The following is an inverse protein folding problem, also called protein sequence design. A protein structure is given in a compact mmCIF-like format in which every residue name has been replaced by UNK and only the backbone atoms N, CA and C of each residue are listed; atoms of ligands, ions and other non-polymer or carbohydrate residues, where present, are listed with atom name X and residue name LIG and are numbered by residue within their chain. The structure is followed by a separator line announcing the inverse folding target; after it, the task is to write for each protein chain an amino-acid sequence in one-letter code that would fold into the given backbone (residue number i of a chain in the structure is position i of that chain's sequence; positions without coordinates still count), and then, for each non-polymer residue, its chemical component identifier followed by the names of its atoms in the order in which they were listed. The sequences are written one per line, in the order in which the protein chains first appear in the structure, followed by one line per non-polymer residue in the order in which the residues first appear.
data_IF_801321488684
#
_entry.id   IF_801321488684
#
_cell.length_a   1.000
_cell.length_b   1.000
_cell.length_c   1.000
_cell.angle_alpha   90.00
_cell.angle_beta   90.00
_cell.angle_gamma   90.00
#
_symmetry.space_group_name_H-M   'P 1'
#
loop_
_entity.id
_entity.type
_entity.pdbx_description
1 polymer ?
#
# COMPACT_ATOMS: atom_id res chain seq x y z
N UNK A 1 30.60 6.02 -10.89
CA UNK A 1 30.43 6.11 -9.82
C UNK A 1 29.80 7.54 -9.31
N UNK A 2 28.83 7.15 -8.33
CA UNK A 2 28.02 8.66 -8.24
C UNK A 2 28.40 9.53 -7.34
N UNK A 3 27.68 10.90 -7.58
CA UNK A 3 28.77 12.02 -6.99
C UNK A 3 28.86 11.90 -5.38
N UNK A 4 30.05 12.21 -4.74
CA UNK A 4 30.43 12.08 -3.23
C UNK A 4 29.26 12.96 -2.67
N UNK A 5 28.44 14.34 -3.11
CA UNK A 5 27.12 14.43 -2.76
C UNK A 5 25.93 13.63 -2.81
N UNK A 6 26.31 12.82 -3.68
CA UNK A 6 25.12 11.76 -3.66
C UNK A 6 25.10 11.03 -2.93
N UNK A 7 26.34 10.56 -2.44
CA UNK A 7 26.57 9.19 -1.36
C UNK A 7 26.42 9.67 -0.02
N UNK A 8 26.56 10.76 0.61
CA UNK A 8 25.96 11.85 2.05
C UNK A 8 24.72 11.60 2.11
N UNK A 9 24.31 12.25 1.27
CA UNK A 9 22.37 12.21 1.08
C UNK A 9 22.28 10.98 1.34
N UNK A 10 22.48 9.88 0.45
CA UNK A 10 21.74 8.38 1.02
C UNK A 10 22.24 8.02 2.20
N UNK A 11 23.57 8.17 2.77
CA UNK A 11 23.98 7.86 4.21
C UNK A 11 23.28 8.69 5.16
N UNK A 12 23.09 10.01 5.07
CA UNK A 12 22.01 10.79 5.60
C UNK A 12 20.73 10.32 5.77
N UNK A 13 19.70 9.95 4.90
CA UNK A 13 18.64 9.08 4.72
C UNK A 13 18.59 7.94 5.58
N UNK A 14 19.53 7.35 5.11
CA UNK A 14 19.57 5.84 6.23
C UNK A 14 19.56 5.75 7.69
N UNK A 15 20.59 7.02 8.33
CA UNK A 15 20.72 7.50 9.22
C UNK A 15 19.44 7.93 10.21
N UNK A 16 18.73 8.68 9.23
CA UNK A 16 17.40 9.80 9.83
C UNK A 16 16.42 8.34 9.85
N UNK A 17 16.41 7.69 8.84
CA UNK A 17 15.33 6.23 8.98
C UNK A 17 15.97 5.30 9.94
N UNK A 18 17.00 4.53 10.84
CA UNK A 18 17.65 3.70 11.36
C UNK A 18 17.32 4.80 12.82
N UNK A 19 17.63 6.17 13.20
CA UNK A 19 17.31 6.64 14.04
C UNK A 19 16.03 6.49 14.49
N UNK A 20 14.85 6.69 13.45
CA UNK A 20 13.67 6.96 13.91
C UNK A 20 13.16 5.09 14.40
N UNK A 21 13.49 4.62 13.08
CA UNK A 21 12.82 3.11 13.80
C UNK A 21 13.91 2.34 15.13
N UNK A 22 15.15 3.00 15.51
CA UNK A 22 15.63 2.67 17.10
C UNK A 22 14.79 3.25 17.77
N UNK A 23 14.01 4.34 17.88
CA UNK A 23 13.37 5.82 19.05
C UNK A 23 11.97 4.83 18.77
N UNK A 24 11.37 3.97 17.99
CA UNK A 24 10.21 3.54 18.27
C UNK A 24 10.38 1.89 18.54
N UNK A 25 11.76 1.27 18.49
CA UNK A 25 11.67 0.42 18.74
C UNK A 25 11.89 0.27 20.26
N UNK A 26 12.88 0.82 20.83
CA UNK A 26 12.91 0.73 22.07
C UNK A 26 12.06 1.76 23.47
N UNK A 27 11.37 2.47 22.61
CA UNK A 27 10.34 3.60 23.31
C UNK A 27 9.28 3.02 22.96
N UNK A 28 8.73 3.04 21.74
CA UNK A 28 7.22 2.97 21.04
C UNK A 28 6.83 1.74 21.46
N UNK A 29 7.24 0.53 21.38
CA UNK A 29 7.01 -0.78 21.13
C UNK A 29 6.60 -1.21 22.84
N UNK A 30 7.56 -0.97 24.02
CA UNK A 30 7.17 -1.48 25.08
C UNK A 30 6.19 -0.82 25.76
N UNK A 31 5.70 0.43 25.31
CA UNK A 31 4.56 1.60 25.55
C UNK A 31 3.30 1.09 25.04
N UNK A 32 3.71 0.80 23.74
CA UNK A 32 2.55 0.26 23.16
C UNK A 32 1.61 -1.08 23.61
N UNK A 33 2.86 -2.10 24.07
CA UNK A 33 2.23 -3.35 24.61
C UNK A 33 1.67 -3.07 26.04
N UNK A 34 2.13 -1.94 26.88
CA UNK A 34 1.49 -2.06 28.20
C UNK A 34 0.14 -1.60 27.82
N UNK A 35 0.03 -0.23 26.81
CA UNK A 35 -1.61 -0.08 26.33
C UNK A 35 -1.85 -0.74 25.98
N UNK A 36 -1.74 -1.77 25.12
CA UNK A 36 -3.27 -2.81 24.43
C UNK A 36 -3.36 -3.76 25.62
N UNK A 37 -2.31 -4.51 26.54
CA UNK A 37 -2.62 -5.07 27.85
C UNK A 37 -3.64 -4.58 28.46
N UNK A 38 -3.39 -3.49 28.59
CA UNK A 38 -4.41 -2.76 29.68
C UNK A 38 -5.74 -2.31 28.87
N UNK A 39 -5.99 -2.31 27.89
CA UNK A 39 -7.45 -2.60 26.92
C UNK A 39 -7.79 -3.54 26.87
N UNK A 40 -6.91 -4.76 26.44
CA UNK A 40 -7.14 -6.02 26.67
C UNK A 40 -7.99 -6.80 27.92
N UNK A 41 -7.60 -6.25 29.06
CA UNK A 41 -7.91 -6.73 30.40
C UNK A 41 -8.98 -5.46 30.91
N UNK A 42 -9.43 -5.30 30.15
CA UNK A 42 -10.89 -3.76 30.39
C UNK A 42 -10.36 -2.97 31.36
N UNK A 43 -9.00 -2.70 31.95
CA UNK A 43 -8.80 -1.67 33.00
C UNK A 43 -8.48 -0.56 33.04
N UNK A 44 -8.67 0.07 34.08
CA UNK A 44 -9.13 2.10 33.67
C UNK A 44 -8.59 2.84 32.65
N UNK A 45 -9.23 3.11 32.06
CA UNK A 45 -8.25 4.07 31.40
C UNK A 45 -8.23 3.03 29.41
N UNK A 46 -8.99 2.13 29.67
CA UNK A 46 -9.34 1.22 28.56
C UNK A 46 -9.74 1.86 27.28
N UNK A 47 -11.01 2.47 27.41
CA UNK A 47 -11.52 3.21 26.43
C UNK A 47 -10.82 4.55 26.07
N UNK A 48 -9.85 5.10 26.82
CA UNK A 48 -9.13 6.51 26.51
C UNK A 48 -7.76 5.68 25.44
N UNK A 49 -7.80 4.82 25.69
CA UNK A 49 -6.24 3.87 24.59
C UNK A 49 -7.27 3.34 23.43
N UNK A 50 -8.02 3.30 22.85
CA UNK A 50 -8.98 2.51 22.43
C UNK A 50 -9.36 3.69 21.27
N UNK A 51 -9.42 4.97 22.20
CA UNK A 51 -10.11 6.70 21.66
C UNK A 51 -8.91 6.82 20.69
N UNK A 52 -7.57 6.48 21.42
CA UNK A 52 -6.05 6.81 20.22
C UNK A 52 -6.00 6.08 18.98
N UNK A 53 -7.05 4.75 19.30
CA UNK A 53 -6.48 4.14 17.62
C UNK A 53 -6.17 2.97 18.13
N UNK A 54 -5.64 2.49 19.51
CA UNK A 54 -4.97 1.12 19.68
C UNK A 54 -3.01 1.14 18.69
N UNK A 55 -2.41 0.88 19.12
CA UNK A 55 -0.98 0.48 19.01
C UNK A 55 -1.21 -0.43 17.56
N UNK A 56 -0.95 -0.06 16.47
CA UNK A 56 -1.02 -1.09 15.49
C UNK A 56 -0.12 -2.02 14.90
N UNK A 57 1.22 -1.86 15.72
CA UNK A 57 2.22 -3.40 15.83
C UNK A 57 1.80 -3.48 16.69
N UNK A 58 1.41 -3.81 17.56
CA UNK A 58 1.09 -4.65 18.81
C UNK A 58 -0.14 -5.44 18.42
N UNK A 59 -1.21 -4.47 18.20
CA UNK A 59 -1.88 -5.22 17.34
C UNK A 59 -1.86 -6.26 16.28
N UNK A 60 -0.80 -5.66 15.44
CA UNK A 60 -0.20 -7.00 14.29
C UNK A 60 0.40 -7.65 15.16
N UNK A 61 0.89 -7.78 15.96
CA UNK A 61 1.84 -8.39 16.43
C UNK A 61 1.07 -9.93 17.40
N UNK A 62 0.19 -9.53 18.10
CA UNK A 62 -0.91 -9.93 19.19
C UNK A 62 -1.82 -10.67 18.28
N UNK A 63 -2.43 -10.18 17.04
CA UNK A 63 -3.30 -11.72 16.16
C UNK A 63 -1.97 -12.24 15.62
N UNK A 64 -1.26 -11.93 14.98
CA UNK A 64 -0.29 -12.74 14.04
C UNK A 64 -0.86 -11.97 12.43
N UNK A 65 -0.13 -12.48 11.71
CA UNK A 65 -0.04 -11.68 10.54
C UNK A 65 -1.16 -12.42 9.33
N UNK A 66 -1.35 -13.49 9.52
CA UNK A 66 -2.90 -14.38 8.81
C UNK A 66 -3.96 -13.75 9.58
N UNK A 67 -4.23 -13.34 10.52
CA UNK A 67 -5.42 -13.01 11.00
C UNK A 67 -5.76 -11.77 10.37
N UNK A 68 -5.37 -11.12 10.15
CA UNK A 68 -5.39 -9.51 9.26
C UNK A 68 -4.69 -9.70 7.83
N UNK A 69 -4.74 -10.82 7.29
CA UNK A 69 -4.33 -11.37 5.74
C UNK A 69 -5.96 -11.46 5.25
N UNK A 70 -5.85 -10.79 3.91
CA UNK A 70 -7.27 -11.05 3.51
C UNK A 70 -6.75 -11.66 1.74
N UNK A 71 -7.35 -12.65 1.41
CA UNK A 71 -7.36 -12.66 0.44
C UNK A 71 -8.45 -12.48 -1.12
N UNK A 72 -7.73 -11.18 -2.32
CA UNK A 72 -8.93 -10.62 -3.12
C UNK A 72 -8.35 -11.04 -3.95
N UNK A 73 -9.24 -10.82 -4.93
CA UNK A 73 -9.10 -10.75 -7.00
C UNK A 73 -8.23 -9.39 -6.96
N UNK A 74 -6.72 -9.19 -7.59
CA UNK A 74 -6.40 -7.88 -7.71
C UNK A 74 -7.06 -6.85 -8.70
N UNK A 75 -7.55 -7.47 -9.71
CA UNK A 75 -8.74 -6.73 -10.61
C UNK A 75 -10.03 -6.25 -10.02
N UNK A 76 -10.29 -6.68 -8.38
CA UNK A 76 -11.36 -5.83 -7.89
C UNK A 76 -10.92 -4.74 -7.11
N UNK A 77 -9.48 -4.70 -6.84
CA UNK A 77 -8.99 -3.96 -5.80
C UNK A 77 -8.68 -2.67 -6.54
N UNK A 78 -9.46 -1.97 -7.28
CA UNK A 78 -9.16 -0.71 -8.00
C UNK A 78 -9.13 0.78 -7.40
N UNK A 79 -9.66 0.70 -6.32
CA UNK A 79 -9.87 2.10 -5.39
C UNK A 79 -8.58 2.12 -4.43
N UNK A 80 -7.72 2.88 -4.40
CA UNK A 80 -7.12 3.80 -3.34
C UNK A 80 -7.32 4.80 -2.50
N UNK A 81 -7.63 5.07 -1.18
CA UNK A 81 -7.93 5.66 -0.07
C UNK A 81 -6.85 6.92 -0.01
N UNK A 82 -7.05 8.09 -0.07
CA UNK A 82 -6.94 9.83 -0.21
C UNK A 82 -6.43 10.04 1.58
N UNK A 83 -5.61 9.60 1.79
CA UNK A 83 -5.81 9.97 3.23
C UNK A 83 -5.76 11.77 3.70
N UNK A 84 -4.98 12.51 2.73
CA UNK A 84 -5.37 13.56 3.12
C UNK A 84 -5.60 14.36 1.92
N UNK A 85 -7.10 14.60 1.81
CA UNK A 85 -7.12 14.90 0.40
C UNK A 85 -7.08 16.90 0.48
N UNK A 86 -7.17 17.30 1.27
CA UNK A 86 -6.74 18.67 1.52
C UNK A 86 -5.34 18.95 2.38
N UNK A 87 -5.19 20.29 2.16
CA UNK A 87 -3.89 20.47 2.75
C UNK A 87 -4.32 20.71 4.91
N UNK A 88 -5.55 21.28 4.81
CA UNK A 88 -6.53 21.62 6.52
C UNK A 88 -6.34 20.31 7.17
N UNK A 89 -6.76 19.07 6.53
CA UNK A 89 -6.88 17.49 6.92
C UNK A 89 -5.67 16.98 7.38
N UNK A 90 -5.54 16.65 8.84
CA UNK A 90 -4.73 15.78 8.84
C UNK A 90 -4.41 14.25 8.87
N UNK A 91 -3.76 14.22 8.00
CA UNK A 91 -3.41 12.59 7.82
C UNK A 91 -3.60 11.61 8.95
N UNK A 92 -3.86 10.45 9.19
CA UNK A 92 -4.46 9.87 10.21
C UNK A 92 -2.60 9.41 10.52
N UNK A 93 -2.69 8.77 12.01
CA UNK A 93 -1.71 8.98 12.29
C UNK A 93 -1.54 6.89 11.82
N UNK A 94 -0.03 7.02 10.94
CA UNK A 94 0.04 5.97 10.77
C UNK A 94 0.61 4.55 11.98
N UNK A 95 0.53 4.96 12.89
CA UNK A 95 0.74 4.39 14.09
C UNK A 95 -0.62 3.58 14.93
N UNK A 96 -1.67 3.96 14.74
CA UNK A 96 -3.06 3.93 15.69
C UNK A 96 -3.38 2.52 14.12
N UNK A 97 -4.05 1.48 14.73
CA UNK A 97 -4.79 0.60 13.97
C UNK A 97 -5.90 1.27 13.70
N UNK A 98 -6.92 2.01 14.90
CA UNK A 98 -8.53 2.52 14.69
C UNK A 98 -7.92 3.96 13.68
N UNK A 99 -8.91 4.58 12.90
CA UNK A 99 -8.42 5.33 12.41
C UNK A 99 -9.83 6.11 11.79
N UNK A 100 -9.61 7.11 12.43
CA UNK A 100 -10.94 8.31 12.09
C UNK A 100 -10.98 9.63 10.99
N UNK A 101 -12.07 10.49 11.18
CA UNK A 101 -12.12 11.40 9.63
C UNK A 101 -12.37 10.80 8.29
N UNK A 102 -12.18 11.77 7.33
CA UNK A 102 -13.11 11.42 5.67
C UNK A 102 -12.00 10.89 5.23
N UNK A 103 -11.11 10.27 5.45
CA UNK A 103 -10.02 9.32 4.88
C UNK A 103 -9.78 8.66 3.72
N UNK A 104 -11.25 7.82 3.71
CA UNK A 104 -12.09 7.10 2.70
C UNK A 104 -13.37 7.37 1.83
N UNK A 105 -13.62 8.49 2.05
CA UNK A 105 -14.65 9.45 1.15
C UNK A 105 -14.13 9.78 -0.08
N UNK A 106 -12.73 10.02 -0.44
CA UNK A 106 -12.01 10.47 -2.02
C UNK A 106 -11.05 8.73 -1.87
N UNK A 107 -11.21 8.66 -3.43
CA UNK A 107 -10.49 7.30 -3.99
C UNK A 107 -9.86 7.40 -5.11
N UNK A 108 -8.85 6.92 -5.32
CA UNK A 108 -8.14 7.51 -6.38
C UNK A 108 -8.18 5.62 -7.23
N UNK A 109 -8.59 6.00 -8.68
CA UNK A 109 -8.67 4.54 -9.51
C UNK A 109 -7.54 4.17 -9.89
N UNK A 110 -6.75 3.35 -9.62
CA UNK A 110 -5.65 2.41 -9.48
C UNK A 110 -5.61 2.13 -10.99
N UNK A 111 -6.92 1.85 -12.06
CA UNK A 111 -6.60 0.97 -13.41
C UNK A 111 -5.98 2.60 -14.17
N UNK A 112 -6.17 4.09 -13.76
CA UNK A 112 -5.91 4.94 -14.72
C UNK A 112 -4.18 5.48 -13.97
N UNK A 113 -3.91 5.00 -12.46
CA UNK A 113 -3.09 5.44 -12.05
C UNK A 113 -1.47 4.88 -12.79
N UNK A 114 -0.59 6.34 -11.97
CA UNK A 114 0.80 5.82 -12.80
C UNK A 114 1.39 4.72 -13.18
N UNK A 115 1.25 3.55 -11.97
CA UNK A 115 1.92 2.79 -11.31
C UNK A 115 1.39 1.63 -12.47
N UNK A 116 -0.05 1.75 -12.46
CA UNK A 116 -0.53 0.23 -13.23
C UNK A 116 -0.34 0.86 -14.79
N UNK A 117 -0.18 2.11 -15.81
CA UNK A 117 0.00 2.97 -16.51
C UNK A 117 1.68 2.12 -16.88
N UNK A 118 2.41 2.17 -16.06
CA UNK A 118 4.21 1.87 -16.34
C UNK A 118 4.05 0.49 -16.52
N UNK A 119 3.36 -0.49 -15.46
CA UNK A 119 3.49 -1.88 -15.66
C UNK A 119 2.93 -2.37 -17.17
N UNK A 120 1.93 -1.52 -17.62
CA UNK A 120 1.47 -1.96 -18.47
C UNK A 120 2.21 -1.40 -19.92
N UNK A 121 2.65 -0.11 -20.09
CA UNK A 121 3.60 0.58 -21.27
C UNK A 121 4.83 -0.68 -21.24
N UNK A 122 5.44 -1.14 -19.79
CA UNK A 122 6.25 -1.96 -20.01
C UNK A 122 6.49 -3.07 -20.60
N UNK A 123 4.68 -3.86 -20.09
CA UNK A 123 4.94 -5.12 -20.47
C UNK A 123 4.90 -4.73 -22.58
N UNK A 124 4.10 -4.17 -22.39
CA UNK A 124 3.61 -3.77 -24.40
C UNK A 124 4.87 -3.65 -25.06
N UNK A 125 6.03 -2.92 -24.91
CA UNK A 125 7.02 -2.01 -25.03
C UNK A 125 7.84 -3.51 -24.65
N UNK A 126 7.65 -4.26 -24.35
CA UNK A 126 8.99 -5.19 -23.79
C UNK A 126 10.46 -5.27 -24.56
N UNK A 127 10.48 -5.42 -25.61
CA UNK A 127 11.04 -5.95 -26.49
C UNK A 127 12.09 -4.54 -27.13
N UNK A 128 11.24 -3.20 -27.05
CA UNK A 128 11.69 -1.54 -27.36
C UNK A 128 11.23 -0.98 -26.21
N UNK A 129 12.17 -0.88 -25.02
CA UNK A 129 11.83 -0.03 -23.65
C UNK A 129 12.04 1.66 -23.98
N UNK A 130 13.01 2.17 -25.57
CA UNK A 130 12.77 3.32 -25.62
C UNK A 130 11.81 3.66 -25.85
N UNK A 131 10.48 2.87 -26.78
CA UNK A 131 9.45 3.30 -26.69
C UNK A 131 8.93 3.74 -25.83
N UNK A 132 8.97 3.24 -24.54
CA UNK A 132 8.20 3.51 -23.71
C UNK A 132 7.82 5.09 -22.82
N UNK A 133 6.80 4.99 -22.55
CA UNK A 133 6.58 6.97 -22.17
C UNK A 133 7.48 6.92 -21.00
N UNK A 134 7.92 6.18 -19.81
CA UNK A 134 8.61 5.96 -18.96
C UNK A 134 9.87 6.35 -18.92
N UNK A 135 10.37 5.89 -20.52
CA UNK A 135 11.96 6.03 -20.46
C UNK A 135 11.76 7.64 -21.46
N UNK A 136 10.69 8.19 -22.27
CA UNK A 136 10.92 9.26 -22.70
C UNK A 136 11.15 10.04 -21.73
N UNK A 137 9.85 10.02 -20.85
CA UNK A 137 10.23 10.82 -20.00
C UNK A 137 11.59 11.01 -18.79
N UNK A 138 12.23 10.03 -18.34
CA UNK A 138 13.57 9.86 -18.09
C UNK A 138 14.74 10.59 -18.75
N UNK A 139 14.41 10.45 -19.99
CA UNK A 139 15.06 11.07 -21.22
C UNK A 139 15.41 12.61 -21.16
N UNK A 140 13.89 13.23 -21.42
CA UNK A 140 13.59 14.48 -21.15
C UNK A 140 14.33 15.33 -20.25
N UNK A 141 14.33 14.64 -18.70
CA UNK A 141 15.01 15.48 -17.64
C UNK A 141 16.54 15.08 -17.51
N UNK A 142 17.05 14.18 -18.48
CA UNK A 142 18.39 13.86 -18.98
C UNK A 142 18.93 15.29 -19.73
N UNK A 143 18.36 15.08 -20.79
CA UNK A 143 18.84 16.66 -21.26
C UNK A 143 18.36 18.02 -20.85
N UNK A 144 17.36 18.35 -19.96
CA UNK A 144 17.31 19.15 -18.81
C UNK A 144 18.43 19.63 -18.24
N UNK A 145 19.44 18.50 -17.78
CA UNK A 145 19.95 18.82 -16.46
C UNK A 145 19.87 18.05 -15.40
N UNK A 146 18.79 17.48 -15.01
CA UNK A 146 17.78 16.93 -14.15
C UNK A 146 17.42 15.45 -13.68
N UNK A 147 18.32 14.82 -13.79
CA UNK A 147 18.13 13.03 -14.37
C UNK A 147 17.70 13.20 -13.08
N UNK A 148 16.88 11.64 -13.31
CA UNK A 148 15.83 11.45 -11.92
C UNK A 148 16.80 10.10 -11.04
N UNK A 149 16.67 10.72 -9.66
CA UNK A 149 17.22 10.18 -8.61
C UNK A 149 16.90 9.56 -7.31
N UNK A 150 16.77 8.71 -7.29
CA UNK A 150 16.01 7.91 -5.60
C UNK A 150 17.20 7.65 -4.79
N UNK A 151 17.53 8.81 -3.61
CA UNK A 151 18.55 8.71 -2.35
C UNK A 151 17.97 7.38 -1.70
N UNK A 152 17.07 7.27 -1.13
CA UNK A 152 16.65 5.75 -0.59
C UNK A 152 17.09 4.59 -1.44
N UNK A 153 17.17 4.72 -2.66
CA UNK A 153 17.40 3.20 -3.13
C UNK A 153 19.25 3.04 -3.84
N UNK A 154 19.36 4.13 -3.93
CA UNK A 154 20.62 4.79 -4.43
C UNK A 154 20.65 4.20 -6.05
N UNK A 155 19.61 5.02 -6.52
CA UNK A 155 19.42 4.75 -7.78
C UNK A 155 19.57 6.47 -8.45
N UNK A 156 20.55 6.50 -9.58
CA UNK A 156 20.76 7.81 -10.37
C UNK A 156 20.66 7.39 -11.63
N UNK A 157 20.04 7.98 -12.57
CA UNK A 157 19.27 7.67 -14.17
C UNK A 157 20.08 8.82 -14.99
N UNK A 158 21.34 8.61 -14.88
CA UNK A 158 21.82 9.72 -16.47
C UNK A 158 22.56 9.90 -17.49
N UNK A 159 21.98 8.65 -17.43
CA UNK A 159 22.31 7.42 -19.02
C UNK A 159 20.83 6.58 -19.45
N UNK A 160 21.29 6.85 -20.95
CA UNK A 160 19.92 6.23 -21.61
C UNK A 160 20.29 4.80 -20.97
N UNK A 161 21.62 4.09 -21.09
CA UNK A 161 21.60 2.65 -20.74
C UNK A 161 20.85 2.55 -19.13
N UNK A 162 21.93 2.96 -18.37
CA UNK A 162 20.94 3.38 -16.43
C UNK A 162 19.12 2.94 -16.80
N UNK A 163 18.90 3.68 -17.37
CA UNK A 163 17.00 3.77 -17.44
C UNK A 163 16.47 2.26 -18.13
N UNK A 164 17.12 1.77 -19.24
CA UNK A 164 17.00 0.54 -19.77
C UNK A 164 17.09 -0.25 -18.72
N UNK A 165 18.27 -0.43 -18.01
CA UNK A 165 18.68 -1.42 -16.97
C UNK A 165 17.58 -1.49 -15.94
N UNK A 166 17.38 -0.26 -15.76
CA UNK A 166 16.02 0.18 -14.68
C UNK A 166 14.90 -0.42 -14.74
N UNK A 167 14.27 -0.16 -16.65
CA UNK A 167 12.91 -0.62 -16.63
C UNK A 167 12.96 -2.30 -16.84
N UNK A 168 14.37 -2.79 -17.36
CA UNK A 168 14.47 -4.59 -17.38
C UNK A 168 14.18 -5.10 -15.87
N UNK A 169 14.67 -4.32 -14.77
CA UNK A 169 14.50 -4.97 -13.52
C UNK A 169 12.99 -5.04 -13.35
N UNK A 170 12.26 -3.79 -13.63
CA UNK A 170 10.82 -4.31 -13.91
C UNK A 170 9.72 -5.14 -14.53
N UNK A 171 10.62 -5.64 -16.05
CA UNK A 171 10.19 -6.34 -16.44
C UNK A 171 10.47 -7.84 -15.84
N UNK A 172 11.44 -8.13 -15.31
CA UNK A 172 12.33 -9.03 -14.42
C UNK A 172 11.17 -9.56 -13.72
N UNK A 173 11.10 -8.82 -12.62
CA UNK A 173 9.86 -8.49 -11.57
C UNK A 173 8.35 -9.28 -12.31
N UNK A 174 8.25 -8.72 -13.18
CA UNK A 174 6.44 -9.11 -14.04
C UNK A 174 7.14 -10.50 -14.44
N UNK A 175 7.93 -10.82 -14.77
CA UNK A 175 8.21 -12.02 -15.56
C UNK A 175 8.57 -13.13 -14.42
N UNK A 176 9.17 -13.49 -13.27
CA UNK A 176 8.96 -13.84 -12.10
C UNK A 176 7.56 -14.06 -11.57
N UNK A 177 6.83 -12.93 -11.28
CA UNK A 177 5.71 -12.80 -10.92
C UNK A 177 4.53 -13.74 -11.97
N UNK A 178 5.41 -13.90 -12.96
CA UNK A 178 3.71 -14.09 -14.05
C UNK A 178 4.41 -16.13 -14.05
N UNK A 179 5.86 -16.20 -13.69
CA UNK A 179 6.28 -17.58 -13.49
C UNK A 179 5.49 -18.23 -12.32
N UNK A 180 6.14 -17.76 -11.59
CA UNK A 180 5.91 -17.96 -9.68
C UNK A 180 4.46 -17.88 -8.92
N UNK A 181 3.61 -16.87 -9.67
CA UNK A 181 2.80 -16.17 -8.83
C UNK A 181 3.29 -15.11 -8.02
N UNK A 182 1.98 -14.88 -7.19
CA UNK A 182 1.87 -13.89 -6.31
C UNK A 182 2.88 -14.32 -4.79
N UNK A 183 4.71 -13.92 -4.69
CA UNK A 183 5.01 -14.47 -3.46
C UNK A 183 4.96 -13.22 -2.44
N UNK A 184 4.85 -13.27 -1.44
CA UNK A 184 4.41 -11.82 -0.26
C UNK A 184 6.01 -11.78 0.21
N UNK A 185 6.47 -12.73 0.74
CA UNK A 185 7.91 -12.53 0.61
C UNK A 185 8.87 -12.18 0.01
N UNK A 186 8.86 -12.57 -1.60
CA UNK A 186 9.51 -10.83 -2.49
C UNK A 186 8.75 -10.28 -2.10
N UNK A 187 9.79 -8.81 -1.68
CA UNK A 187 9.61 -7.69 -1.61
C UNK A 187 9.22 -6.96 -0.09
N UNK A 188 9.77 -5.81 -0.15
CA UNK A 188 9.41 -4.82 1.11
C UNK A 188 8.64 -4.86 1.87
N UNK A 189 7.87 -4.47 1.10
CA UNK A 189 6.39 -4.43 1.89
C UNK A 189 4.84 -5.45 1.33
N UNK A 190 4.36 -5.51 2.33
CA UNK A 190 3.02 -6.60 1.90
C UNK A 190 2.15 -5.69 1.11
N UNK A 191 0.93 -5.80 0.31
CA UNK A 191 -0.13 -5.66 -0.03
C UNK A 191 -1.06 -4.66 0.67
N UNK A 192 -0.56 -3.61 1.18
CA UNK A 192 -1.58 -3.19 2.41
C UNK A 192 -2.42 -2.38 1.87
N UNK A 193 -3.56 -2.88 2.99
CA UNK A 193 -5.09 -2.01 2.57
C UNK A 193 -5.51 -1.32 4.13
N UNK A 194 -6.71 -1.03 4.03
CA UNK A 194 -8.01 -0.25 4.77
C UNK A 194 -8.79 -0.50 4.78
N UNK A 195 -9.84 -0.85 6.06
CA UNK A 195 -10.95 -1.01 5.82
C UNK A 195 -11.82 0.20 6.12
N UNK A 196 -12.29 0.66 5.50
CA UNK A 196 -13.75 1.82 5.36
C UNK A 196 -14.42 1.97 6.80
N UNK A 197 -15.37 2.82 6.63
CA UNK A 197 -16.40 3.24 7.62
C UNK A 197 -17.57 2.15 6.90
N UNK A 198 -17.65 1.66 5.49
CA UNK A 198 -18.30 1.14 5.50
C UNK A 198 -17.89 -0.99 5.17
N UNK A 199 -16.97 -0.75 5.48
CA UNK A 199 -16.36 -2.26 5.70
C UNK A 199 -15.97 -2.85 4.17
N UNK A 200 -15.41 -1.71 3.75
CA UNK A 200 -14.64 -1.98 2.33
C UNK A 200 -13.32 -2.06 2.28
N UNK A 201 -12.81 -2.75 1.50
CA UNK A 201 -11.41 -3.16 1.07
C UNK A 201 -11.26 -1.74 0.45
N UNK A 202 -9.87 -0.55 1.11
CA UNK A 202 -9.13 0.09 0.04
C UNK A 202 -7.70 -0.12 0.04
N UNK A 203 -7.45 0.17 -1.06
CA UNK A 203 -5.66 -0.01 -1.30
C UNK A 203 -5.12 1.20 -0.33
N UNK A 204 -4.11 0.94 0.45
CA UNK A 204 -2.91 2.51 0.59
C UNK A 204 -1.47 2.42 -0.16
N UNK A 205 -1.03 3.63 0.24
CA UNK A 205 0.19 3.71 -0.58
C UNK A 205 1.28 2.55 -0.47
N UNK A 206 1.43 1.34 -0.66
CA UNK A 206 1.68 0.46 0.00
C UNK A 206 1.79 -0.94 -0.97
N UNK A 207 3.41 -1.27 -1.59
CA UNK A 207 3.12 -2.36 -2.35
C UNK A 207 2.26 -2.16 -3.91
N UNK A 208 2.06 -0.67 -4.51
CA UNK A 208 1.01 -0.19 -5.61
C UNK A 208 2.08 -0.98 -6.84
N UNK A 209 3.01 -1.54 -6.93
CA UNK A 209 3.94 -1.47 -8.74
C UNK A 209 3.68 -3.29 -8.36
N UNK A 210 3.72 -3.98 -7.43
CA UNK A 210 3.58 -5.06 -7.04
C UNK A 210 1.95 -5.64 -7.44
N UNK A 211 0.95 -4.71 -6.79
CA UNK A 211 -0.63 -5.01 -7.07
C UNK A 211 -0.79 -4.81 -8.58
N UNK A 212 0.05 -3.60 -9.48
CA UNK A 212 -0.15 -3.31 -10.66
C UNK A 212 0.23 -4.54 -11.78
N UNK A 213 1.16 -5.70 -11.31
CA UNK A 213 1.97 -5.94 -11.99
C UNK A 213 0.97 -7.72 -11.87
N UNK A 214 0.29 -7.81 -10.68
CA UNK A 214 -0.61 -8.69 -10.39
C UNK A 214 -2.19 -8.35 -11.27
N UNK A 215 -2.59 -7.50 -11.57
CA UNK A 215 -3.34 -6.77 -11.58
C UNK A 215 -3.39 -7.07 -13.42
N UNK A 216 -1.98 -6.60 -14.47
CA UNK A 216 -1.85 -6.64 -15.37
C UNK A 216 -1.89 -8.38 -16.02
N UNK A 217 -1.10 -9.23 -14.66
CA UNK A 217 -1.17 -10.49 -15.53
C UNK A 217 -2.58 -11.11 -15.50
N UNK A 218 -3.47 -10.89 -14.31
CA UNK A 218 -4.51 -11.17 -14.11
C UNK A 218 -4.97 -12.28 -13.05
N UNK A 219 -3.96 -12.00 -12.26
CA UNK A 219 -3.09 -12.95 -11.03
C UNK A 219 -4.96 -13.48 -10.16
N UNK A 220 -5.22 -14.40 -9.93
CA UNK A 220 -6.99 -14.63 -9.51
C UNK A 220 -7.41 -14.10 -8.12
N UNK A 221 -5.97 -14.32 -7.35
CA UNK A 221 -5.87 -13.84 -5.98
C UNK A 221 -4.43 -13.48 -5.58
N UNK A 222 -4.48 -11.93 -4.49
CA UNK A 222 -3.12 -11.95 -3.74
C UNK A 222 -3.21 -11.87 -2.37
N UNK A 223 -2.85 -12.23 -1.61
CA UNK A 223 -2.56 -11.35 0.04
C UNK A 223 -2.59 -9.98 0.20
N UNK A 224 -3.54 -9.49 0.92
CA UNK A 224 -3.40 -8.32 1.73
C UNK A 224 -3.56 -7.80 2.91
N UNK A 225 -2.60 -7.45 3.52
CA UNK A 225 -2.57 -7.16 5.05
C UNK A 225 -3.88 -5.60 5.24
N UNK A 226 -4.24 -6.04 5.99
CA UNK A 226 -4.96 -5.21 7.11
C UNK A 226 -4.39 -3.85 7.93
N UNK A 227 -3.98 -2.90 7.33
CA UNK A 227 -3.22 -2.41 8.09
C UNK A 227 -4.27 -0.96 9.28
N UNK A 228 -5.33 -0.54 8.88
CA UNK A 228 -6.12 -0.03 9.45
C UNK A 228 -7.01 -0.66 9.27
N UNK A 229 -8.53 -0.11 10.60
CA UNK A 229 -9.90 0.31 9.99
C UNK A 229 -10.67 1.57 10.32
N UNK A 230 -11.45 1.74 10.19
CA UNK A 230 -12.39 3.10 10.21
C UNK A 230 -12.88 2.94 11.83
N UNK A 231 -13.24 4.10 12.15
CA UNK A 231 -13.70 3.57 13.48
C UNK A 231 -15.31 3.74 13.79
N UNK A 232 -15.87 4.22 12.69
CA UNK A 232 -17.17 3.87 12.33
C UNK A 232 -17.66 1.83 12.30
N UNK A 233 -16.61 1.82 11.58
CA UNK A 233 -16.30 -0.08 10.97
C UNK A 233 -16.51 -0.99 12.46
N UNK A 234 -15.16 -0.50 13.32
CA UNK A 234 -14.99 -0.63 14.55
C UNK A 234 -15.76 -0.44 15.44
N UNK A 235 -16.22 0.39 15.60
CA UNK A 235 -17.84 1.05 16.72
C UNK A 235 -18.65 -0.36 16.37
N UNK A 236 -19.30 -0.40 15.10
CA UNK A 236 -19.84 -1.37 14.27
C UNK A 236 -20.45 -2.86 14.80
N UNK A 237 -18.91 -3.28 14.56
CA UNK A 237 -18.21 -4.61 14.42
C UNK A 237 -18.60 -4.99 15.83
N UNK A 238 -17.39 -4.46 16.81
CA UNK A 238 -17.44 -4.57 17.78
C UNK A 238 -18.75 -4.92 19.07
N UNK A 239 -19.99 -3.77 18.76
CA UNK A 239 -20.81 -3.39 19.23
C UNK A 239 -20.63 -3.25 20.77
N UNK A 240 -19.72 -2.14 20.92
CA UNK A 240 -19.16 -2.22 22.38
C UNK A 240 -18.15 -2.88 23.15
N UNK A 241 -18.13 -3.99 22.83
CA UNK A 241 -17.08 -4.86 23.40
C UNK A 241 -16.12 -4.57 23.32
N UNK A 242 -14.74 -4.81 24.16
CA UNK A 242 -13.43 -4.32 24.04
C UNK A 242 -12.73 -5.46 24.65
N UNK A 243 -11.50 -5.61 24.93
CA UNK A 243 -10.06 -6.22 24.81
C UNK A 243 -10.18 -7.92 23.34
N UNK A 244 -10.23 -8.66 24.27
CA UNK A 244 -10.13 -10.14 23.30
C UNK A 244 -11.30 -9.90 22.44
N UNK A 245 -12.66 -9.52 23.21
CA UNK A 245 -14.08 -9.92 22.36
C UNK A 245 -13.78 -9.04 21.47
N UNK A 246 -13.74 -7.87 21.58
CA UNK A 246 -13.56 -7.08 20.11
C UNK A 246 -12.67 -6.89 19.05
N UNK A 247 -11.75 -7.38 19.38
CA UNK A 247 -10.43 -8.35 18.72
C UNK A 247 -11.07 -9.60 17.26
N UNK A 248 -11.89 -10.41 18.67
CA UNK A 248 -12.15 -11.50 17.79
C UNK A 248 -13.88 -11.38 16.66
N UNK A 249 -14.45 -10.20 17.21
CA UNK A 249 -15.53 -9.47 16.50
C UNK A 249 -14.92 -9.03 15.25
N UNK A 250 -13.62 -8.07 15.28
CA UNK A 250 -13.26 -7.45 14.18
C UNK A 250 -12.54 -8.34 13.07
N UNK A 251 -12.16 -9.69 13.56
CA UNK A 251 -11.45 -10.33 12.67
C UNK A 251 -12.36 -11.33 11.97
N UNK A 252 -13.58 -11.71 12.96
CA UNK A 252 -14.97 -12.50 12.11
C UNK A 252 -15.79 -11.51 10.84
N UNK A 253 -15.30 -10.35 11.61
CA UNK A 253 -15.90 -9.43 10.17
C UNK A 253 -14.87 -9.43 8.99
N UNK A 254 -13.79 -9.36 9.04
CA UNK A 254 -12.84 -8.84 8.27
C UNK A 254 -13.01 -10.38 6.91
N UNK A 255 -13.19 -11.38 8.06
CA UNK A 255 -13.34 -12.27 6.32
C UNK A 255 -14.93 -12.08 5.59
N UNK A 256 -16.00 -11.00 6.12
CA UNK A 256 -17.24 -10.65 5.16
C UNK A 256 -16.69 -9.18 4.33
N UNK A 257 -15.43 -8.74 4.35
CA UNK A 257 -14.81 -7.33 3.48
C UNK A 257 -14.52 -7.69 2.36
N UNK A 258 -15.02 -7.00 1.42
CA UNK A 258 -14.86 -7.22 -0.14
C UNK A 258 -14.03 -6.16 -0.30
N UNK A 259 -13.31 -5.85 -1.98
CA UNK A 259 -13.07 -4.86 -2.73
C UNK A 259 -13.63 -3.69 -2.73
N UNK A 260 -13.75 -2.06 -2.35
CA UNK A 260 -14.05 -1.31 -2.88
C UNK A 260 -14.03 -1.18 -4.26
N UNK A 261 -14.89 -1.04 -5.33
CA UNK A 261 -14.90 -0.69 -6.87
C UNK A 261 -15.75 0.74 -6.88
N UNK A 262 -16.44 0.79 -6.43
CA UNK A 262 -17.25 2.66 -6.59
C UNK A 262 -16.54 3.60 -6.68
N UNK A 263 -15.99 4.81 -7.18
CA UNK A 263 -16.22 6.09 -6.45
C UNK A 263 -16.11 6.22 -5.07
N UNK A 264 -15.59 7.08 -4.94
CA UNK A 264 -15.75 7.82 -3.12
C UNK A 264 -17.05 8.61 -3.38
N UNK A 265 -17.60 9.21 -2.04
CA UNK A 265 -18.60 10.01 -2.42
C UNK A 265 -18.22 11.64 -2.17
N UNK A 266 -17.39 11.61 -2.12
CA UNK A 266 -16.36 13.00 -2.17
C UNK A 266 -15.32 13.29 -3.42
N UNK A 267 -15.88 12.38 -4.45
CA UNK A 267 -14.91 12.24 -6.14
C UNK A 267 -15.48 13.20 -6.74
N UNK A 268 -14.80 14.14 -7.55
CA UNK A 268 -15.14 14.89 -8.47
C UNK A 268 -16.15 14.64 -9.77
N UNK A 269 -16.18 13.06 -9.69
CA UNK A 269 -16.79 12.58 -11.04
C UNK A 269 -16.79 11.14 -11.14
N UNK A 270 -18.28 11.14 -10.66
CA UNK A 270 -18.39 9.67 -10.17
C UNK A 270 -19.09 9.28 -11.42
N UNK A 271 -18.85 9.58 -12.34
CA UNK A 271 -20.33 8.87 -13.65
C UNK A 271 -18.43 8.40 -14.52
N UNK A 272 -17.43 8.86 -14.96
CA UNK A 272 -16.50 8.20 -15.57
C UNK A 272 -15.73 6.53 -14.82
N UNK A 273 -16.87 5.49 -14.67
CA UNK A 273 -16.61 4.14 -14.27
C UNK A 273 -15.96 3.91 -15.67
N UNK A 274 -14.56 3.23 -15.64
CA UNK A 274 -13.75 2.50 -16.74
C UNK A 274 -14.44 1.50 -16.24
N UNK A 275 -15.09 0.61 -17.57
CA UNK A 275 -15.70 -0.64 -17.43
C UNK A 275 -15.17 -1.29 -17.59
N UNK A 276 -15.32 -3.12 -17.27
CA UNK A 276 -14.34 -4.30 -17.27
C UNK A 276 -13.15 -3.75 -18.51
N UNK A 277 -13.71 -3.80 -19.40
CA UNK A 277 -13.06 -3.55 -20.78
C UNK A 277 -11.56 -2.90 -21.09
N UNK A 278 -11.36 -1.95 -20.08
CA UNK A 278 -10.43 -1.31 -19.44
C UNK A 278 -9.49 -2.33 -19.49
N UNK A 279 -9.22 -3.38 -18.53
CA UNK A 279 -8.32 -4.26 -17.95
C UNK A 279 -7.79 -5.16 -19.43
N UNK A 280 -6.75 -4.88 -19.97
CA UNK A 280 -6.43 -6.01 -21.03
C UNK A 280 -6.78 -7.53 -20.56
N UNK A 281 -6.59 -8.11 -21.18
CA UNK A 281 -6.57 -9.52 -21.13
C UNK A 281 -5.80 -10.16 -20.76
N UNK A 282 -5.95 -11.04 -19.29
CA UNK A 282 -4.66 -11.82 -18.74
C UNK A 282 -3.44 -12.35 -19.94
N UNK A 283 -2.61 -12.71 -19.81
CA UNK A 283 -1.63 -12.78 -20.93
C UNK A 283 -2.18 -15.02 -20.47
N UNK A 284 -2.32 -15.77 -22.16
CA UNK A 284 -2.38 -16.87 -22.32
C UNK A 284 -1.23 -17.17 -21.58
N UNK A 285 -1.36 -18.47 -20.86
CA UNK A 285 -0.27 -19.38 -20.20
C UNK A 285 -0.36 -19.41 -18.64
N UNK A 286 -0.74 -18.33 -17.75
CA UNK A 286 -0.84 -18.88 -16.66
C UNK A 286 -2.28 -19.60 -15.88
N UNK A 287 -2.48 -20.38 -16.57
CA UNK A 287 -3.19 -21.52 -15.95
C UNK A 287 -2.59 -22.30 -14.72
N UNK A 288 -3.08 -21.60 -13.65
CA UNK A 288 -3.03 -22.02 -11.87
C UNK A 288 -3.56 -23.04 -11.82
#
# INVERSE_FOLDING_TARGET
MAAPEIRQRVLLAHWVAHSRDKTQQYLGFPLGRIMLQRWMHSKAGSRRIEAFGLPRHIVHETLGEQALTLHVNPRELIRMAIQAPRKEEKRPSSLAFIWEGSWDQRREDLRVGTRYSLISDLDENRHQLEQTARFKKLMKRIEQGNPWESYQQGVFLDTPEKIIEYLRIYLGFLDDMARDGFDPRRGKDALGVVISRDGRILKINRGLHRLAMAQRLGLPSVPVQVRHVHRFWWDRVTAGATGELALHRMQQALRRCVPETRPGPLDLDPDTLLTDAFWPAPRAGLSV
#
